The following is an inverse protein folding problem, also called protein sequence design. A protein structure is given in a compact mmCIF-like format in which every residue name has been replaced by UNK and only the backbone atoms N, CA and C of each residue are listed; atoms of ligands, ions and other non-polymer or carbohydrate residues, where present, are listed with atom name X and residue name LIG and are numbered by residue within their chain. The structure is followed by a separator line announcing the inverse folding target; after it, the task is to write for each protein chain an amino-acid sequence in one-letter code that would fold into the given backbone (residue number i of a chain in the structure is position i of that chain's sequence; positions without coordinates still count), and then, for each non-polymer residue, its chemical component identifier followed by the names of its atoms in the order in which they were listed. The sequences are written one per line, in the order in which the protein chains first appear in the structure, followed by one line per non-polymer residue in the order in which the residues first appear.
data_IF_097033441356
#
_entry.id   IF_097033441356
#
_cell.length_a   1.000
_cell.length_b   1.000
_cell.length_c   1.000
_cell.angle_alpha   90.00
_cell.angle_beta   90.00
_cell.angle_gamma   90.00
#
_symmetry.space_group_name_H-M   'P 1'
#
loop_
_entity.id
_entity.type
_entity.pdbx_description
1 polymer ?
#
# COMPACT_ATOMS: atom_id res chain seq x y z
N UNK A 1 -26.84 -15.61 -5.86
CA UNK A 1 -26.43 -14.33 -6.11
C UNK A 1 -26.62 -13.85 -7.29
N UNK A 2 -27.54 -12.60 -6.80
CA UNK A 2 -28.49 -12.39 -7.94
C UNK A 2 -28.01 -11.34 -8.83
N UNK A 3 -28.55 -11.63 -9.96
CA UNK A 3 -29.00 -10.98 -11.67
C UNK A 3 -28.40 -9.60 -11.68
N UNK A 4 -28.67 -8.98 -10.55
CA UNK A 4 -28.39 -7.55 -10.80
C UNK A 4 -27.06 -6.77 -10.01
N UNK A 5 -26.06 -7.72 -9.96
CA UNK A 5 -25.01 -7.51 -9.67
C UNK A 5 -23.95 -7.85 -10.79
N UNK A 6 -24.20 -8.16 -12.09
CA UNK A 6 -23.62 -8.42 -13.19
C UNK A 6 -23.58 -7.00 -13.89
N UNK A 7 -24.72 -6.65 -14.46
CA UNK A 7 -24.95 -5.53 -14.89
C UNK A 7 -24.08 -4.25 -14.84
N UNK A 8 -23.62 -4.07 -13.10
CA UNK A 8 -22.86 -2.88 -12.53
C UNK A 8 -21.14 -3.44 -12.73
N UNK A 9 -20.89 -4.62 -12.74
CA UNK A 9 -19.64 -5.04 -13.18
C UNK A 9 -19.20 -4.94 -14.77
N UNK A 10 -20.49 -5.25 -15.50
CA UNK A 10 -20.26 -4.85 -17.12
C UNK A 10 -19.90 -3.45 -17.46
N UNK A 11 -20.53 -2.45 -16.70
CA UNK A 11 -20.65 -1.65 -16.78
C UNK A 11 -19.29 -0.36 -16.60
N UNK A 12 -18.43 -1.12 -15.49
CA UNK A 12 -17.15 -0.74 -15.31
C UNK A 12 -16.26 -0.94 -15.90
N UNK A 13 -16.15 -2.12 -16.69
CA UNK A 13 -15.76 -3.13 -17.48
C UNK A 13 -15.34 -2.46 -18.94
N UNK A 14 -16.88 -1.50 -18.90
CA UNK A 14 -16.76 -0.57 -20.48
C UNK A 14 -16.46 0.62 -20.30
N UNK A 15 -16.13 1.43 -19.27
CA UNK A 15 -15.55 2.22 -18.76
C UNK A 15 -13.79 2.41 -18.91
N UNK A 16 -12.94 1.35 -18.83
CA UNK A 16 -11.88 1.14 -18.73
C UNK A 16 -11.55 1.02 -19.87
N UNK A 17 -11.66 1.26 -21.65
CA UNK A 17 -11.84 1.19 -23.20
C UNK A 17 -11.29 2.27 -23.86
N UNK A 18 -12.16 3.20 -23.65
CA UNK A 18 -12.40 4.58 -24.20
C UNK A 18 -11.24 5.52 -23.63
N UNK A 19 -10.30 5.80 -24.10
CA UNK A 19 -9.62 7.03 -24.21
C UNK A 19 -10.46 8.25 -24.36
N UNK A 20 -10.77 8.99 -23.08
CA UNK A 20 -11.00 10.34 -23.92
C UNK A 20 -9.63 11.39 -24.01
N UNK A 21 -9.79 12.04 -24.76
CA UNK A 21 -9.33 13.06 -25.19
C UNK A 21 -10.13 14.21 -25.01
N UNK A 22 -9.98 15.02 -23.70
CA UNK A 22 -10.38 16.02 -23.59
C UNK A 22 -9.71 16.87 -23.80
N UNK A 23 -9.98 17.84 -25.38
CA UNK A 23 -9.21 18.94 -25.84
C UNK A 23 -10.42 20.18 -24.76
N UNK A 24 -9.66 20.46 -23.35
CA UNK A 24 -10.15 21.88 -22.96
C UNK A 24 -10.49 23.14 -23.99
N UNK A 25 -11.55 23.35 -24.85
CA UNK A 25 -11.08 24.46 -25.73
C UNK A 25 -11.83 25.89 -24.87
N UNK A 26 -11.23 26.43 -25.02
CA UNK A 26 -11.77 27.61 -24.39
C UNK A 26 -12.97 28.25 -25.07
N UNK A 27 -13.88 28.72 -24.40
CA UNK A 27 -15.24 29.25 -24.94
C UNK A 27 -15.04 30.56 -25.36
N UNK A 28 -14.74 30.98 -26.62
CA UNK A 28 -14.49 32.08 -27.14
C UNK A 28 -15.77 32.68 -28.29
N UNK A 29 -16.76 33.48 -27.63
CA UNK A 29 -17.64 33.92 -28.65
C UNK A 29 -18.58 34.55 -27.38
N UNK A 30 -18.80 36.53 -27.39
CA UNK A 30 -19.01 37.06 -28.97
C UNK A 30 -18.47 38.45 -28.44
N UNK A 31 -18.06 38.90 -29.55
CA UNK A 31 -18.16 39.46 -30.96
C UNK A 31 -18.76 40.89 -30.46
N UNK A 32 -17.58 42.21 -30.76
CA UNK A 32 -17.87 42.83 -31.68
C UNK A 32 -16.87 43.93 -32.11
N UNK A 33 -16.87 43.88 -33.14
CA UNK A 33 -16.17 44.83 -33.99
C UNK A 33 -16.42 46.17 -34.27
N UNK A 34 -15.73 47.43 -33.71
CA UNK A 34 -15.35 48.55 -34.28
C UNK A 34 -14.40 48.78 -34.48
N UNK A 35 -13.34 49.11 -35.76
CA UNK A 35 -12.12 49.86 -35.87
C UNK A 35 -12.14 51.01 -34.81
N UNK A 36 -11.31 51.35 -34.36
CA UNK A 36 -10.74 52.54 -34.64
C UNK A 36 -8.93 53.01 -34.24
N UNK A 37 -8.42 52.94 -35.01
CA UNK A 37 -6.95 53.25 -35.69
C UNK A 37 -6.69 54.14 -34.54
N UNK A 38 -5.72 54.53 -33.72
CA UNK A 38 -5.23 55.50 -33.00
C UNK A 38 -3.42 54.65 -32.64
N UNK A 39 -2.63 55.45 -33.16
CA UNK A 39 -1.02 55.22 -32.27
C UNK A 39 -0.81 55.56 -31.64
N UNK A 40 -0.75 55.04 -30.26
CA UNK A 40 0.49 54.82 -29.47
C UNK A 40 1.43 54.24 -28.88
N UNK A 41 2.33 54.51 -28.28
CA UNK A 41 3.32 54.55 -28.01
C UNK A 41 3.57 53.51 -26.86
N UNK A 42 4.50 52.67 -26.71
CA UNK A 42 5.06 51.58 -25.93
C UNK A 42 4.26 51.65 -24.64
N UNK A 43 3.47 51.03 -24.11
CA UNK A 43 2.68 50.62 -23.29
C UNK A 43 3.54 49.63 -22.49
N UNK A 44 4.40 49.91 -21.49
CA UNK A 44 4.78 48.65 -20.32
C UNK A 44 3.56 48.80 -19.39
N UNK A 45 3.91 47.22 -19.38
CA UNK A 45 2.56 46.22 -19.01
C UNK A 45 2.51 46.87 -17.57
N UNK A 46 1.49 46.61 -17.07
CA UNK A 46 0.50 47.22 -15.64
C UNK A 46 2.22 47.31 -14.65
N UNK A 47 2.31 48.34 -13.99
CA UNK A 47 3.45 48.42 -12.85
C UNK A 47 2.79 47.52 -11.74
N UNK A 48 1.96 47.14 -11.58
CA UNK A 48 1.60 46.05 -10.53
C UNK A 48 0.25 45.76 -10.80
N UNK A 49 0.64 44.04 -10.61
CA UNK A 49 -0.43 43.15 -11.20
C UNK A 49 -0.88 42.71 -10.26
N UNK A 50 -2.24 42.71 -9.24
CA UNK A 50 -2.52 41.75 -7.95
C UNK A 50 -3.48 40.47 -8.51
N UNK A 51 -3.15 39.42 -8.04
CA UNK A 51 -3.90 38.65 -8.12
C UNK A 51 -4.22 37.62 -6.92
N UNK A 52 -5.43 37.48 -6.92
CA UNK A 52 -6.78 36.62 -5.73
C UNK A 52 -6.61 35.22 -6.15
N UNK A 53 -6.06 34.41 -5.23
CA UNK A 53 -6.39 33.08 -5.63
C UNK A 53 -6.79 32.09 -4.40
N UNK A 54 -6.48 30.94 -4.70
CA UNK A 54 -6.74 30.29 -3.33
C UNK A 54 -6.14 28.64 -3.32
N UNK A 55 -5.14 28.66 -2.77
CA UNK A 55 -3.85 27.65 -1.86
C UNK A 55 -4.66 26.38 -1.29
N UNK A 56 -4.94 25.39 -1.84
CA UNK A 56 -5.39 23.71 -1.08
C UNK A 56 -3.97 23.75 -0.35
N UNK A 57 -4.49 24.24 1.06
CA UNK A 57 -3.84 24.33 2.13
C UNK A 57 -3.69 22.57 2.45
N UNK A 58 -2.12 22.38 2.93
CA UNK A 58 -1.52 21.18 2.98
C UNK A 58 -1.80 20.91 4.42
N UNK A 59 -2.02 19.29 4.96
CA UNK A 59 -2.32 19.20 6.29
C UNK A 59 -1.05 19.39 6.91
N UNK A 60 -1.30 20.59 7.61
CA UNK A 60 -0.18 20.50 8.94
C UNK A 60 -0.28 19.48 10.17
N UNK A 61 0.71 19.13 10.38
CA UNK A 61 1.08 17.88 11.88
C UNK A 61 0.65 16.62 11.25
N UNK A 62 0.92 15.96 12.15
CA UNK A 62 0.25 14.67 12.89
C UNK A 62 -0.91 13.77 12.68
N UNK A 63 -1.18 12.75 11.39
CA UNK A 63 -2.65 11.92 11.88
C UNK A 63 -2.77 10.52 11.75
N UNK A 64 -3.80 10.01 12.10
CA UNK A 64 -3.92 8.88 12.24
C UNK A 64 -4.72 7.94 11.33
N UNK A 65 -4.19 7.39 10.13
CA UNK A 65 -5.14 6.63 9.41
C UNK A 65 -4.80 4.96 10.04
N UNK A 66 -6.42 4.58 10.02
CA UNK A 66 -7.06 3.13 10.11
C UNK A 66 -7.19 2.36 8.85
N UNK A 67 -6.71 1.33 8.73
CA UNK A 67 -7.01 0.69 8.00
C UNK A 67 -6.24 -1.13 7.81
N UNK A 68 -6.60 -2.22 6.34
CA UNK A 68 -6.21 -2.95 7.02
C UNK A 68 -5.92 -3.72 5.67
N UNK A 69 -5.23 -4.87 5.77
CA UNK A 69 -4.39 -5.44 4.76
C UNK A 69 -5.56 -6.87 4.07
N UNK A 70 -6.93 -5.88 4.02
CA UNK A 70 -8.23 -6.77 3.37
C UNK A 70 -8.22 -8.28 2.89
N UNK A 71 -7.45 -8.16 1.96
CA UNK A 71 -6.83 -9.35 0.80
C UNK A 71 -5.27 -9.85 0.65
N UNK A 72 -4.30 -10.79 1.40
CA UNK A 72 -3.16 -10.71 1.19
C UNK A 72 -3.07 -12.18 0.49
N UNK A 73 -2.34 -12.17 -0.67
CA UNK A 73 -2.16 -12.95 -1.51
C UNK A 73 -0.69 -13.39 -1.26
N UNK A 74 -0.25 -14.59 -1.12
CA UNK A 74 0.93 -14.84 -0.58
C UNK A 74 1.65 -15.88 -1.67
N UNK A 75 2.76 -16.01 -2.39
CA UNK A 75 3.89 -16.54 -2.95
C UNK A 75 4.97 -17.06 -2.25
N UNK A 76 5.34 -17.84 -2.24
CA UNK A 76 6.55 -18.45 -2.25
C UNK A 76 7.33 -18.81 -2.89
N UNK A 77 9.08 -18.83 -2.36
CA UNK A 77 9.60 -19.52 -3.46
C UNK A 77 10.35 -20.59 -2.51
N UNK A 78 10.26 -21.93 -2.46
CA UNK A 78 10.48 -22.99 -1.92
C UNK A 78 11.22 -24.02 -1.92
N UNK A 79 12.67 -24.24 -1.12
CA UNK A 79 13.56 -25.13 -1.95
C UNK A 79 13.93 -26.22 -0.96
N UNK A 80 13.99 -27.35 -0.62
CA UNK A 80 14.80 -28.06 0.06
C UNK A 80 15.78 -29.18 -0.04
N UNK A 81 17.01 -28.74 0.74
CA UNK A 81 18.24 -29.18 -0.17
C UNK A 81 18.74 -28.73 -1.41
N UNK A 82 18.06 -27.88 -1.94
CA UNK A 82 18.43 -27.15 -3.37
C UNK A 82 17.35 -27.66 -4.39
N UNK A 83 16.35 -28.77 -4.16
CA UNK A 83 15.66 -28.84 -4.98
C UNK A 83 13.78 -28.08 -4.68
N UNK A 84 13.75 -27.95 -5.80
CA UNK A 84 11.66 -27.11 -5.87
C UNK A 84 10.66 -27.76 -4.88
N UNK A 85 10.43 -27.28 -3.84
CA UNK A 85 9.48 -27.88 -3.59
C UNK A 85 8.13 -27.05 -4.06
N UNK A 86 7.45 -27.93 -4.87
CA UNK A 86 6.15 -27.51 -5.40
C UNK A 86 5.18 -26.65 -4.12
N UNK A 87 5.30 -25.25 -4.34
CA UNK A 87 4.27 -24.28 -3.74
C UNK A 87 2.68 -23.84 -4.17
N UNK A 88 1.97 -23.49 -3.92
CA UNK A 88 0.51 -22.90 -3.62
C UNK A 88 0.34 -21.60 -3.37
N UNK A 89 -0.01 -20.88 -4.19
CA UNK A 89 -0.66 -19.72 -3.86
C UNK A 89 -1.40 -19.48 -3.04
N UNK A 90 -1.30 -18.54 -1.27
CA UNK A 90 -2.57 -18.91 -0.15
C UNK A 90 -3.09 -17.34 -0.31
N UNK A 91 -4.06 -17.24 -0.46
CA UNK A 91 -5.11 -16.25 0.03
C UNK A 91 -5.91 -16.27 1.56
N UNK A 92 -5.19 -15.34 2.16
CA UNK A 92 -6.19 -15.07 3.35
C UNK A 92 -6.79 -13.36 3.76
N UNK A 93 -7.67 -13.68 4.41
CA UNK A 93 -8.56 -12.33 4.28
C UNK A 93 -8.50 -11.64 5.71
N UNK A 94 -7.92 -12.92 7.11
CA UNK A 94 -7.97 -12.46 8.40
C UNK A 94 -7.01 -13.16 9.14
N UNK A 95 -6.18 -12.60 9.79
CA UNK A 95 -5.88 -11.25 10.62
C UNK A 95 -5.21 -10.67 10.08
N UNK A 96 -6.03 -9.17 9.23
CA UNK A 96 -4.56 -8.33 8.96
C UNK A 96 -5.35 -7.06 8.71
N UNK A 97 -4.87 -6.24 9.75
CA UNK A 97 -4.92 -5.13 10.32
C UNK A 97 -3.91 -4.31 10.70
N UNK A 98 -4.01 -2.94 10.17
CA UNK A 98 -3.05 -2.18 10.54
C UNK A 98 -3.57 -0.49 10.91
N UNK A 99 -2.61 0.20 11.59
CA UNK A 99 -2.88 1.87 12.46
C UNK A 99 -1.78 2.40 11.71
N UNK A 100 -1.77 3.39 11.02
CA UNK A 100 -0.80 4.22 10.55
C UNK A 100 -0.95 5.82 11.21
N UNK A 101 0.43 6.16 11.78
CA UNK A 101 0.54 7.35 11.84
C UNK A 101 1.44 8.33 10.88
N UNK A 102 1.24 9.46 10.49
CA UNK A 102 1.03 9.63 8.97
C UNK A 102 2.09 11.42 9.68
N UNK A 103 2.58 11.93 8.74
CA UNK A 103 3.09 13.31 9.10
C UNK A 103 3.30 13.48 7.11
N UNK A 104 2.50 14.56 6.72
CA UNK A 104 3.28 14.91 5.30
C UNK A 104 3.82 16.19 5.40
N UNK A 105 5.27 16.20 4.83
CA UNK A 105 6.04 17.44 4.89
C UNK A 105 5.33 18.31 3.72
N UNK A 106 4.64 18.24 2.88
CA UNK A 106 4.10 19.04 1.58
C UNK A 106 3.05 18.73 0.93
N UNK A 107 2.23 19.07 0.01
CA UNK A 107 1.41 18.44 -0.94
C UNK A 107 1.87 17.02 -1.97
N UNK A 108 3.45 16.85 -1.76
CA UNK A 108 3.27 16.01 -2.31
C UNK A 108 4.52 14.76 -1.66
N UNK A 109 4.96 14.54 -0.30
CA UNK A 109 5.73 14.06 -0.07
C UNK A 109 5.44 13.91 1.68
N UNK A 110 5.56 12.93 2.40
CA UNK A 110 5.53 12.19 3.78
C UNK A 110 5.15 11.10 3.65
N UNK A 111 5.83 10.99 5.60
CA UNK A 111 6.48 9.61 5.84
C UNK A 111 5.10 9.23 7.10
N UNK A 112 5.26 8.06 7.33
CA UNK A 112 4.49 6.81 7.99
C UNK A 112 5.13 6.25 8.77
N UNK A 113 4.49 5.54 9.74
CA UNK A 113 5.21 4.59 10.63
C UNK A 113 3.72 3.95 11.19
N UNK A 114 3.62 3.13 12.50
CA UNK A 114 2.77 2.13 12.76
C UNK A 114 2.60 0.82 13.11
N UNK A 115 1.50 0.40 13.24
CA UNK A 115 1.13 -1.43 14.02
C UNK A 115 0.56 -1.66 12.83
N UNK A 116 1.17 -2.95 12.51
CA UNK A 116 0.12 -4.17 11.31
C UNK A 116 0.04 -5.04 12.25
N UNK A 117 -1.19 -5.81 12.37
CA UNK A 117 -1.15 -7.23 12.69
C UNK A 117 -1.31 -8.05 10.87
N UNK A 118 -0.45 -9.06 10.79
CA UNK A 118 -0.74 -9.90 9.34
C UNK A 118 -0.99 -11.39 10.30
N UNK A 119 -1.41 -12.19 8.92
CA UNK A 119 -1.49 -13.73 9.04
C UNK A 119 -0.40 -14.11 7.59
N UNK A 120 0.40 -13.63 7.87
CA UNK A 120 1.34 -14.83 6.59
C UNK A 120 1.95 -15.61 6.92
N UNK A 121 2.31 -16.89 5.92
CA UNK A 121 2.56 -18.11 5.90
C UNK A 121 2.35 -18.57 4.31
N UNK A 122 2.55 -19.77 4.23
CA UNK A 122 2.63 -20.38 2.75
C UNK A 122 2.04 -22.18 2.78
N UNK A 123 1.99 -22.58 1.60
CA UNK A 123 1.24 -23.81 0.99
C UNK A 123 2.26 -24.44 0.39
N UNK A 124 2.48 -25.59 1.21
CA UNK A 124 3.55 -26.56 0.49
C UNK A 124 3.55 -28.24 0.13
N UNK A 125 3.26 -28.29 -1.07
CA UNK A 125 3.18 -29.99 -1.09
C UNK A 125 4.83 -30.64 -1.69
N UNK A 126 5.39 -31.42 -0.16
CA UNK A 126 6.28 -32.14 -0.73
C UNK A 126 6.16 -33.50 -1.51
N UNK A 127 5.31 -33.89 -1.23
CA UNK A 127 4.67 -35.05 -1.90
C UNK A 127 3.39 -34.97 -2.16
N UNK A 128 3.28 -35.43 -3.34
CA UNK A 128 1.71 -35.49 -4.35
C UNK A 128 0.32 -36.00 -2.98
N UNK A 129 0.80 -36.79 -1.90
CA UNK A 129 0.51 -36.96 -0.77
C UNK A 129 0.07 -35.77 0.28
N UNK A 130 1.38 -35.30 0.64
CA UNK A 130 1.36 -34.66 1.69
C UNK A 130 1.36 -33.29 1.25
N UNK A 131 0.74 -32.43 2.14
CA UNK A 131 -0.25 -30.91 1.93
C UNK A 131 0.46 -30.74 3.46
N UNK A 132 1.08 -29.43 3.38
CA UNK A 132 1.87 -28.69 4.62
C UNK A 132 1.49 -27.37 4.17
N UNK A 133 0.54 -26.69 5.21
CA UNK A 133 0.06 -25.11 5.41
C UNK A 133 0.67 -24.67 7.04
N UNK A 134 1.72 -23.65 6.38
CA UNK A 134 2.26 -23.14 7.77
C UNK A 134 1.53 -21.73 7.79
N UNK A 135 1.54 -21.19 9.00
CA UNK A 135 1.16 -19.92 9.13
C UNK A 135 1.85 -19.06 10.27
N UNK A 136 2.09 -17.65 10.43
CA UNK A 136 2.61 -17.05 11.24
C UNK A 136 1.96 -15.85 11.49
N UNK A 137 1.57 -15.38 12.69
CA UNK A 137 0.68 -14.38 13.44
C UNK A 137 1.77 -13.04 13.67
N UNK A 138 1.66 -12.27 12.99
CA UNK A 138 3.01 -11.22 13.24
C UNK A 138 2.25 -10.01 13.63
N UNK A 139 3.19 -9.63 14.57
CA UNK A 139 3.04 -7.86 14.72
C UNK A 139 3.95 -6.71 13.78
N UNK A 140 4.03 -6.24 13.55
CA UNK A 140 4.72 -5.21 12.26
C UNK A 140 4.71 -4.03 12.61
N UNK A 141 6.02 -3.65 12.55
CA UNK A 141 6.30 -1.73 12.68
C UNK A 141 6.51 -1.80 11.24
N UNK A 142 5.68 -0.55 10.37
CA UNK A 142 6.26 -0.33 9.11
C UNK A 142 6.68 0.84 9.29
N UNK A 143 7.77 1.10 8.50
CA UNK A 143 8.58 2.93 8.21
C UNK A 143 8.51 3.20 7.11
N UNK A 144 7.55 3.92 6.04
CA UNK A 144 7.45 4.36 5.14
C UNK A 144 7.43 5.86 4.57
N UNK A 145 7.62 5.90 3.12
CA UNK A 145 7.47 7.48 2.71
C UNK A 145 6.35 7.38 1.62
N UNK A 146 5.78 8.29 1.60
CA UNK A 146 4.57 8.32 0.40
C UNK A 146 4.97 9.97 -0.13
N UNK A 147 4.49 9.51 -1.97
CA UNK A 147 4.49 10.29 -3.05
C UNK A 147 3.39 10.21 -4.00
N UNK A 148 3.05 11.55 -4.15
CA UNK A 148 1.75 11.74 -5.31
C UNK A 148 1.32 12.81 -4.71
N UNK A 149 -0.37 12.76 -5.03
CA UNK A 149 -1.31 13.45 -4.13
C UNK A 149 -1.64 13.91 -2.70
N UNK A 150 -0.83 13.60 -1.77
CA UNK A 150 -1.22 13.67 -0.35
C UNK A 150 -2.36 14.43 0.21
N UNK A 151 -2.15 15.78 -0.50
CA UNK A 151 -3.10 16.92 0.03
C UNK A 151 -4.71 16.26 -0.39
N UNK A 152 -5.23 15.68 -1.59
CA UNK A 152 -6.54 15.34 -1.86
C UNK A 152 -6.57 13.94 -1.55
N UNK A 153 -5.43 12.89 -1.26
CA UNK A 153 -5.31 11.42 -1.30
C UNK A 153 -5.95 10.55 -2.41
N UNK A 154 -6.39 11.48 -3.63
CA UNK A 154 -6.67 11.02 -4.56
C UNK A 154 -5.80 9.83 -5.42
N UNK A 155 -4.49 10.24 -5.78
CA UNK A 155 -3.30 8.62 -5.80
C UNK A 155 -2.35 9.30 -5.06
N UNK A 156 -1.69 8.51 -4.50
CA UNK A 156 0.04 8.37 -4.20
C UNK A 156 0.17 7.15 -4.54
N UNK A 157 1.80 7.35 -4.14
CA UNK A 157 3.06 5.52 -4.01
C UNK A 157 3.12 6.20 -2.72
N UNK A 158 3.79 4.65 -2.23
CA UNK A 158 4.18 4.70 -0.76
C UNK A 158 5.37 3.59 -0.76
N UNK A 159 6.19 3.38 -0.23
CA UNK A 159 7.59 2.16 0.03
C UNK A 159 7.63 2.57 1.65
N UNK A 160 8.69 1.45 1.77
CA UNK A 160 9.21 1.56 2.73
C UNK A 160 9.82 0.07 3.22
N UNK A 161 10.27 -0.16 4.84
CA UNK A 161 10.34 -1.26 5.37
C UNK A 161 9.53 -1.75 6.58
N UNK A 162 9.55 -3.09 6.89
CA UNK A 162 8.38 -3.01 8.18
C UNK A 162 9.25 -4.32 8.91
N UNK A 163 9.34 -4.21 9.97
CA UNK A 163 10.00 -5.50 10.80
C UNK A 163 8.64 -6.00 11.85
N UNK A 164 8.67 -7.54 11.27
CA UNK A 164 7.40 -8.31 12.00
C UNK A 164 8.05 -9.04 13.03
N UNK A 165 7.43 -8.89 14.41
CA UNK A 165 7.45 -9.52 15.43
C UNK A 165 6.44 -11.50 15.25
N UNK A 166 7.26 -12.21 15.48
CA UNK A 166 6.63 -13.32 14.76
C UNK A 166 6.28 -13.82 16.27
N UNK A 167 4.69 -13.89 16.91
CA UNK A 167 4.05 -14.44 17.92
C UNK A 167 3.19 -15.64 18.20
N UNK A 168 2.89 -15.94 16.95
CA UNK A 168 1.66 -17.25 16.90
C UNK A 168 2.40 -18.19 15.91
N UNK A 169 2.56 -19.57 15.79
CA UNK A 169 2.68 -20.43 14.76
C UNK A 169 1.51 -21.08 14.45
N UNK A 170 1.31 -21.59 13.44
CA UNK A 170 0.75 -22.52 13.44
C UNK A 170 0.86 -23.43 12.25
N UNK A 171 0.83 -24.95 11.91
CA UNK A 171 0.75 -25.53 11.02
C UNK A 171 0.43 -26.41 11.15
N UNK A 172 -0.57 -27.46 9.82
CA UNK A 172 -1.25 -27.77 9.51
C UNK A 172 -0.83 -28.71 8.50
N UNK A 173 -0.56 -30.34 8.92
CA UNK A 173 -0.31 -31.47 7.99
C UNK A 173 -1.84 -32.36 7.18
N UNK A 174 -1.74 -32.21 6.24
CA UNK A 174 -2.73 -33.02 5.44
C UNK A 174 -1.96 -34.40 4.85
N UNK A 175 -2.43 -35.42 4.81
CA UNK A 175 -1.65 -36.76 3.67
C UNK A 175 -3.05 -37.31 3.58
N UNK A 176 -3.18 -37.53 1.98
CA UNK A 176 -3.83 -38.03 1.27
C UNK A 176 -5.28 -36.96 1.32
N UNK A 177 -5.14 -35.79 1.11
CA UNK A 177 -6.56 -34.75 1.59
C UNK A 177 -6.84 -34.80 3.14
N UNK A 178 -6.74 -35.78 3.58
CA UNK A 178 -7.08 -35.83 5.19
C UNK A 178 -6.36 -35.21 6.21
N UNK A 179 -7.09 -34.20 7.22
CA UNK A 179 -6.21 -33.45 7.98
C UNK A 179 -5.45 -34.51 9.33
N UNK A 180 -4.61 -34.31 9.08
CA UNK A 180 -3.63 -35.55 10.12
C UNK A 180 -3.45 -34.62 11.51
N UNK A 181 -2.67 -34.03 11.13
CA UNK A 181 -1.58 -33.00 12.37
C UNK A 181 -2.67 -31.51 12.00
N UNK A 182 -2.36 -30.76 13.14
CA UNK A 182 -2.34 -29.68 13.57
C UNK A 182 -1.28 -29.09 14.64
N UNK A 183 -0.42 -28.28 14.79
CA UNK A 183 0.01 -27.70 15.78
C UNK A 183 -0.16 -26.22 15.78
N UNK A 184 0.02 -25.85 16.98
CA UNK A 184 -0.13 -23.96 17.67
C UNK A 184 0.79 -24.31 18.64
N UNK A 185 1.76 -22.79 18.03
CA UNK A 185 2.39 -22.76 19.57
C UNK A 185 2.61 -21.04 19.49
N UNK A 186 2.76 -20.50 20.57
CA UNK A 186 3.53 -19.14 21.10
C UNK A 186 4.65 -18.88 20.83
N UNK A 187 5.44 -17.83 20.06
CA UNK A 187 7.32 -17.48 19.79
C UNK A 187 7.53 -18.70 19.73
N UNK A 188 7.41 -19.87 19.03
CA UNK A 188 7.53 -20.83 18.05
C UNK A 188 9.12 -20.69 17.79
N UNK A 189 10.16 -21.53 18.21
CA UNK A 189 11.23 -20.99 17.35
C UNK A 189 11.70 -21.67 15.92
N UNK A 190 10.59 -22.35 15.26
CA UNK A 190 10.25 -22.67 13.82
C UNK A 190 10.08 -21.30 13.18
N UNK A 191 10.10 -20.52 13.33
CA UNK A 191 9.98 -19.21 12.41
C UNK A 191 10.81 -18.47 13.21
N UNK A 192 11.84 -17.21 12.41
CA UNK A 192 12.68 -16.79 12.90
C UNK A 192 11.55 -15.10 13.78
N UNK A 193 11.98 -14.70 14.99
CA UNK A 193 11.16 -14.40 15.76
C UNK A 193 11.16 -12.72 15.34
N UNK A 194 11.90 -12.25 14.89
CA UNK A 194 11.73 -10.58 13.77
C UNK A 194 12.02 -11.17 12.16
N UNK A 195 11.39 -10.97 11.94
CA UNK A 195 11.20 -11.00 10.29
C UNK A 195 10.79 -9.56 9.59
N UNK A 196 12.24 -8.71 8.84
CA UNK A 196 12.61 -7.18 8.17
C UNK A 196 11.68 -7.91 7.24
N UNK A 197 11.27 -7.18 6.04
CA UNK A 197 10.61 -7.05 4.83
C UNK A 197 10.72 -5.83 4.36
N UNK A 198 10.28 -5.21 3.03
CA UNK A 198 10.71 -4.50 2.35
C UNK A 198 9.52 -4.29 1.38
N UNK A 199 8.07 -3.26 1.79
CA UNK A 199 7.39 -2.89 0.61
C UNK A 199 7.30 -1.86 -0.37
N UNK A 200 6.29 -2.29 -1.13
CA UNK A 200 5.94 -0.62 -1.97
C UNK A 200 4.49 -0.56 -2.71
N UNK A 201 4.04 0.11 -2.88
CA UNK A 201 2.87 -0.10 -3.57
C UNK A 201 2.08 1.51 -3.68
N UNK A 202 0.76 1.25 -4.17
CA UNK A 202 -0.06 2.90 -4.25
C UNK A 202 -1.15 3.00 -3.60
N UNK A 203 -2.38 3.70 -3.72
CA UNK A 203 -3.22 4.15 -3.15
C UNK A 203 -4.03 5.05 -3.82
N UNK A 204 -5.33 4.61 -4.37
CA UNK A 204 -6.28 5.28 -4.75
C UNK A 204 -7.35 5.59 -4.05
N UNK A 205 -8.72 6.78 -4.27
CA UNK A 205 -9.25 7.39 -3.85
C UNK A 205 -10.57 6.54 -3.99
N UNK A 206 -11.27 6.04 -3.25
CA UNK A 206 -11.98 6.66 -2.07
C UNK A 206 -10.67 6.24 -0.83
N UNK A 207 -10.35 5.23 -0.79
CA UNK A 207 -9.43 4.65 0.16
C UNK A 207 -8.67 2.83 -0.04
N UNK A 208 -8.75 2.48 -1.28
CA UNK A 208 -8.00 1.18 -1.81
C UNK A 208 -7.04 1.78 -2.07
N UNK A 209 -6.08 0.58 -2.00
CA UNK A 209 -4.52 0.43 -2.27
C UNK A 209 -4.20 -0.95 -2.37
N UNK A 210 -2.82 -0.98 -3.26
CA UNK A 210 -1.95 -2.48 -3.43
C UNK A 210 -0.76 -1.63 -3.08
N UNK A 211 -0.77 -3.22 -2.30
CA UNK A 211 0.70 -2.98 -1.55
C UNK A 211 1.63 -4.37 -2.11
N UNK A 212 2.66 -4.52 -2.42
CA UNK A 212 3.66 -5.53 -2.86
C UNK A 212 4.75 -5.50 -1.48
N UNK A 213 4.59 -6.84 -1.04
CA UNK A 213 5.37 -7.30 0.25
C UNK A 213 6.55 -8.24 -0.09
N UNK A 214 8.23 -7.65 0.22
CA UNK A 214 8.79 -9.33 -0.10
C UNK A 214 9.54 -9.01 1.53
N UNK A 215 9.62 -10.59 2.04
CA UNK A 215 10.90 -10.54 2.76
C UNK A 215 11.68 -11.58 2.37
N UNK A 216 13.08 -11.04 2.84
CA UNK A 216 14.21 -11.21 1.99
C UNK A 216 14.86 -12.42 3.14
N UNK A 217 14.39 -12.70 4.32
CA UNK A 217 14.61 -13.72 5.52
C UNK A 217 14.22 -15.02 4.83
N UNK A 218 14.73 -15.91 5.42
CA UNK A 218 13.80 -17.08 5.45
C UNK A 218 12.74 -17.26 6.10
N UNK A 219 11.41 -17.81 6.00
CA UNK A 219 10.56 -18.14 7.05
C UNK A 219 10.49 -18.84 7.83
N UNK A 220 11.91 -19.84 7.54
CA UNK A 220 11.90 -21.15 8.24
C UNK A 220 12.75 -20.76 8.89
N UNK A 221 13.21 -21.09 10.73
CA UNK A 221 14.65 -20.76 11.08
C UNK A 221 15.33 -22.54 10.83
N UNK A 222 16.40 -21.85 10.38
CA UNK A 222 17.15 -23.10 10.15
C UNK A 222 17.58 -23.73 11.63
N UNK A 223 18.17 -22.93 12.29
CA UNK A 223 18.31 -23.23 13.79
C UNK A 223 17.46 -24.19 14.65
N UNK A 224 16.25 -24.29 14.52
CA UNK A 224 15.36 -24.78 14.93
C UNK A 224 15.91 -26.24 15.01
N UNK A 225 16.05 -26.88 16.53
CA UNK A 225 16.11 -28.24 16.96
C UNK A 225 14.62 -28.43 17.40
N UNK A 226 14.93 -30.10 16.83
CA UNK A 226 13.72 -30.78 17.96
C UNK A 226 14.16 -32.62 17.92
N UNK A 227 13.54 -32.84 19.04
CA UNK A 227 14.17 -34.30 19.24
C UNK A 227 13.10 -35.40 18.96
N UNK A 228 13.88 -36.45 17.45
CA UNK A 228 13.11 -37.30 17.24
C UNK A 228 12.82 -38.29 18.65
N UNK A 229 11.98 -39.24 17.89
CA UNK A 229 11.47 -40.68 18.81
C UNK A 229 12.38 -41.51 19.32
N UNK A 230 13.75 -41.29 19.28
CA UNK A 230 14.55 -41.83 19.65
C UNK A 230 15.50 -40.77 20.55
N UNK A 231 15.18 -40.08 21.18
CA UNK A 231 15.70 -38.65 21.75
C UNK A 231 16.80 -38.24 21.48
N UNK A 232 17.57 -38.24 20.11
CA UNK A 232 18.60 -37.33 18.94
C UNK A 232 17.89 -36.35 18.23
N UNK A 233 19.30 -35.03 18.90
CA UNK A 233 18.64 -33.83 18.21
C UNK A 233 18.88 -33.64 16.68
N UNK A 234 17.53 -33.50 16.35
CA UNK A 234 17.31 -33.05 14.51
C UNK A 234 17.46 -31.47 14.43
N UNK A 235 17.36 -31.29 12.81
CA UNK A 235 17.23 -30.23 12.46
C UNK A 235 16.20 -29.81 11.33
N UNK A 236 15.06 -30.46 11.77
CA UNK A 236 13.92 -30.50 10.50
C UNK A 236 14.02 -29.06 9.38
N UNK A 237 14.29 -27.95 9.89
CA UNK A 237 14.50 -27.00 8.80
C UNK A 237 16.06 -26.99 7.69
N UNK A 238 16.78 -27.16 8.67
CA UNK A 238 18.33 -26.50 7.55
C UNK A 238 18.74 -26.66 6.36
N UNK A 239 17.42 -27.71 5.99
CA UNK A 239 17.51 -27.81 4.42
C UNK A 239 16.15 -27.23 3.69
N UNK A 240 15.39 -26.20 4.27
CA UNK A 240 14.35 -25.83 3.79
C UNK A 240 15.29 -24.08 3.30
N UNK A 241 14.83 -23.48 2.71
CA UNK A 241 14.64 -22.26 2.01
C UNK A 241 13.63 -21.92 1.54
N UNK A 242 12.75 -21.12 2.11
CA UNK A 242 11.69 -20.24 1.85
C UNK A 242 11.32 -18.68 1.73
N UNK A 243 11.48 -17.74 0.54
CA UNK A 243 11.61 -16.59 0.81
C UNK A 243 9.57 -16.25 0.30
N UNK A 244 9.51 -15.28 0.75
CA UNK A 244 7.93 -14.80 0.59
C UNK A 244 7.53 -13.49 -0.04
N UNK A 245 6.69 -13.54 -1.03
CA UNK A 245 6.28 -12.23 -1.76
C UNK A 245 4.85 -11.94 -1.23
N UNK A 246 4.32 -11.21 -1.07
CA UNK A 246 2.60 -11.02 -0.82
C UNK A 246 1.84 -9.43 -1.92
N UNK A 247 1.02 -10.41 -2.05
CA UNK A 247 0.54 -8.89 -2.75
C UNK A 247 -0.85 -8.73 -2.00
N UNK A 248 -1.06 -7.48 -1.73
CA UNK A 248 -2.18 -7.41 -1.33
C UNK A 248 -2.77 -6.23 -1.35
N UNK A 249 -4.55 -6.12 -1.07
CA UNK A 249 -4.99 -5.61 -1.11
C UNK A 249 -5.78 -4.29 -0.06
N UNK A 250 -4.84 -3.36 0.33
CA UNK A 250 -4.84 -2.30 1.39
C UNK A 250 -6.40 -1.39 1.16
N UNK A 251 -7.13 -1.74 2.50
CA UNK A 251 -8.20 -0.18 3.00
C UNK A 251 -7.90 0.29 3.89
N UNK A 252 -8.41 1.81 4.21
CA UNK A 252 -7.76 2.55 4.84
C UNK A 252 -9.62 2.94 5.23
N UNK A 253 -9.94 2.88 6.36
CA UNK A 253 -11.33 3.07 6.83
C UNK A 253 -11.56 4.52 7.38
N UNK A 254 -10.40 5.49 7.53
CA UNK A 254 -10.46 6.72 7.82
C UNK A 254 -10.67 7.51 6.83
N UNK A 255 -11.39 7.58 5.20
CA UNK A 255 -11.32 8.45 4.21
C UNK A 255 -11.20 9.43 4.50
N UNK A 256 -12.32 10.18 5.64
CA UNK A 256 -12.63 11.67 5.95
C UNK A 256 -11.52 12.12 6.36
N UNK A 257 -10.27 11.68 6.69
CA UNK A 257 -9.14 12.45 6.35
C UNK A 257 -8.64 13.37 5.97
N UNK A 258 -8.44 12.74 4.22
CA UNK A 258 -8.20 13.11 3.63
C UNK A 258 -8.93 14.54 2.59
N UNK A 259 -10.71 14.51 3.25
CA UNK A 259 -11.68 15.25 2.86
C UNK A 259 -11.57 16.52 3.89
N UNK A 260 -10.91 16.40 4.73
CA UNK A 260 -11.01 17.60 5.85
C UNK A 260 -9.82 18.85 5.42
N UNK A 261 -8.91 18.17 4.49
CA UNK A 261 -7.94 19.15 3.91
C UNK A 261 -8.29 19.98 3.27
N UNK A 262 -9.67 20.45 2.66
CA UNK A 262 -10.09 20.75 1.31
C UNK A 262 -10.40 22.74 2.05
N UNK A 263 -9.97 23.13 3.12
CA UNK A 263 -10.19 24.72 3.85
C UNK A 263 -8.98 25.08 2.96
N UNK A 264 -9.26 25.83 2.10
CA UNK A 264 -8.24 26.44 0.98
C UNK A 264 -7.99 27.83 1.57
N UNK A 265 -6.74 28.16 1.67
CA UNK A 265 -6.22 29.69 2.41
C UNK A 265 -6.64 30.27 1.08
N UNK A 266 -6.78 31.58 1.21
CA UNK A 266 -6.75 32.74 0.02
C UNK A 266 -5.55 33.23 0.61
N UNK A 267 -5.04 33.59 -0.64
CA UNK A 267 -3.96 34.27 -1.10
C UNK A 267 -3.92 35.47 -2.02
N UNK A 268 -3.13 36.52 -1.83
CA UNK A 268 -2.84 38.15 -2.66
C UNK A 268 -1.35 37.93 -3.30
N UNK A 269 -1.33 37.71 -4.53
CA UNK A 269 0.25 37.70 -5.13
C UNK A 269 0.41 39.31 -5.72
N UNK A 270 1.38 39.98 -5.32
CA UNK A 270 1.79 41.26 -6.38
C UNK A 270 2.99 40.84 -6.63
N UNK A 271 2.56 41.37 -7.89
CA UNK A 271 4.01 41.32 -8.77
C UNK A 271 4.30 43.06 -9.37
N UNK A 272 5.31 43.37 -9.46
CA UNK A 272 5.98 44.62 -9.65
C UNK A 272 7.14 44.15 -10.81
N UNK A 273 7.29 44.36 -12.22
CA UNK A 273 8.08 44.37 -12.68
C UNK A 273 8.42 42.21 -12.57
N UNK A 274 10.07 41.85 -12.13
CA UNK A 274 10.58 41.07 -11.88
C UNK A 274 10.16 40.61 -10.59
N UNK A 275 9.62 41.50 -9.42
CA UNK A 275 9.68 41.42 -8.11
C UNK A 275 8.14 40.75 -8.42
N UNK A 276 8.20 39.65 -7.00
CA UNK A 276 6.84 38.57 -6.73
C UNK A 276 6.98 38.92 -4.94
N UNK A 277 5.72 39.25 -4.72
CA UNK A 277 5.41 39.41 -3.00
C UNK A 277 4.00 38.12 -3.35
N UNK A 278 4.14 37.59 -1.98
CA UNK A 278 2.43 36.56 -2.19
C UNK A 278 2.29 36.22 -0.49
N UNK A 279 1.15 36.99 -0.14
CA UNK A 279 0.66 36.96 1.05
C UNK A 279 -0.51 36.45 1.21
N UNK A 280 -0.05 35.14 2.48
CA UNK A 280 -1.32 33.91 2.74
C UNK A 280 -2.33 35.06 3.78
N UNK A 281 -3.73 34.77 3.61
CA UNK A 281 -4.58 35.41 4.57
C UNK A 281 -6.12 34.50 4.74
#
# INVERSE_FOLDING_TARGET
MTIKSLSVLLLLMIAATTSTFAQETDSVGTGNHAQDSSSYRGVKGPLLTIAFGKYPKYRKGVYRTNGGDLGLLSFAQVTNNGEHVRNIPRFTYFFNFGTNINKDFGRHFGIFTGLNIKNIGLITKPYDSVKLKQRVYTLGVPLGFKFGDLHRGTFFFFAGAECDLAFNYKEKVFIDGKKESKFNEWFSDRTPLLMPSVFAGMRFAPSFGLKVQYYPQNFFNKDFKTKDKSGNSVYPNQGLDAKLVFVTLSYSFNSHVYKVAHKKTNYVRFKNGNAKMEIEY
#
